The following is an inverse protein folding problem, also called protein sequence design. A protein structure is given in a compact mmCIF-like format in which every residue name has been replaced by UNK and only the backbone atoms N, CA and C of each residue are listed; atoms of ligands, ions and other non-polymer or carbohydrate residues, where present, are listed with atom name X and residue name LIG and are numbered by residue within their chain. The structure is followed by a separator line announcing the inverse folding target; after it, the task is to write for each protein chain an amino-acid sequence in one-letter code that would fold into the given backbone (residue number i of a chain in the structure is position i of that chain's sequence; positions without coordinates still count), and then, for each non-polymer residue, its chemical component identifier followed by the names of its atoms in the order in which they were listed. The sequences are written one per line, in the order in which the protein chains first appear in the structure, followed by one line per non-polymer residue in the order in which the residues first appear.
data_IF_378724101540
#
_entry.id   IF_378724101540
#
_cell.length_a   1.000
_cell.length_b   1.000
_cell.length_c   1.000
_cell.angle_alpha   90.00
_cell.angle_beta   90.00
_cell.angle_gamma   90.00
#
_symmetry.space_group_name_H-M   'P 1'
#
loop_
_entity.id
_entity.type
_entity.pdbx_description
1 polymer ?
#
# COMPACT_ATOMS: atom_id res chain seq x y z
N UNK A 1 7.39 7.04 13.31
CA UNK A 1 6.23 6.81 12.25
C UNK A 1 5.49 5.75 12.64
N UNK A 2 4.08 4.98 11.93
CA UNK A 2 3.36 4.13 11.91
C UNK A 2 3.59 3.06 11.65
N UNK A 3 3.44 2.26 12.23
CA UNK A 3 3.64 0.71 11.68
C UNK A 3 2.09 -0.10 12.05
N UNK A 4 1.79 -1.23 11.08
CA UNK A 4 0.27 -1.53 11.13
C UNK A 4 0.56 -2.88 11.59
N UNK A 5 -0.38 -2.82 13.15
CA UNK A 5 -0.47 -3.82 13.66
C UNK A 5 -1.65 -4.34 14.37
N UNK A 6 -2.09 -5.55 13.62
CA UNK A 6 -4.25 -6.12 13.63
C UNK A 6 -4.91 -5.17 12.74
N UNK A 7 -4.26 -4.65 11.52
CA UNK A 7 -5.29 -3.66 10.49
C UNK A 7 -5.23 -2.91 10.85
N UNK A 8 -4.64 -2.10 12.06
CA UNK A 8 -4.95 -0.71 12.69
C UNK A 8 -3.29 0.00 12.46
N UNK A 9 -2.92 1.02 11.92
CA UNK A 9 -2.20 2.36 12.30
C UNK A 9 -1.88 2.57 13.33
N UNK A 10 -0.80 2.01 14.66
CA UNK A 10 0.05 2.32 15.13
C UNK A 10 1.45 3.03 15.37
N UNK A 11 1.65 3.93 16.44
CA UNK A 11 3.25 4.64 16.46
C UNK A 11 4.00 3.71 16.94
N UNK A 12 4.72 3.43 15.93
CA UNK A 12 5.89 1.95 16.33
C UNK A 12 7.27 2.06 15.55
N UNK A 13 8.32 1.72 16.30
CA UNK A 13 9.66 1.15 16.27
C UNK A 13 9.81 0.59 14.75
N UNK A 14 10.28 1.50 13.82
CA UNK A 14 10.71 1.25 12.17
C UNK A 14 9.22 1.34 11.02
N UNK A 15 8.38 2.23 11.71
CA UNK A 15 7.71 2.47 10.61
C UNK A 15 8.51 3.55 9.32
N UNK A 16 9.59 3.29 9.39
CA UNK A 16 10.13 4.12 7.91
C UNK A 16 10.56 3.23 7.10
N UNK A 17 10.78 1.51 7.71
CA UNK A 17 11.42 0.63 7.06
C UNK A 17 10.77 0.08 5.78
N UNK A 18 9.01 0.09 5.95
CA UNK A 18 8.62 0.08 4.71
C UNK A 18 8.21 0.96 4.05
N UNK A 19 8.86 2.01 3.87
CA UNK A 19 9.18 3.28 2.71
C UNK A 19 10.13 3.18 2.44
N UNK A 20 11.40 2.77 2.87
CA UNK A 20 12.99 2.48 2.39
C UNK A 20 12.59 1.39 1.63
N UNK A 21 11.98 0.28 2.02
CA UNK A 21 11.84 -0.95 0.38
C UNK A 21 10.76 -0.42 -0.51
N UNK A 22 9.73 0.34 -0.51
CA UNK A 22 8.73 0.75 -0.94
C UNK A 22 9.86 1.37 -2.29
N UNK A 23 10.45 2.78 -1.69
CA UNK A 23 11.47 3.49 -2.20
C UNK A 23 12.11 2.66 -3.52
N UNK A 24 13.10 1.58 -2.80
CA UNK A 24 13.41 0.40 -3.43
C UNK A 24 12.83 -0.16 -4.56
N UNK A 25 11.74 -0.76 -4.44
CA UNK A 25 10.77 -1.50 -5.08
C UNK A 25 10.13 -0.08 -6.57
N UNK A 26 10.00 1.24 -6.10
CA UNK A 26 10.03 1.56 -7.46
C UNK A 26 10.82 1.89 -8.50
N UNK A 27 11.79 2.36 -7.53
CA UNK A 27 13.18 2.24 -7.97
C UNK A 27 13.80 0.98 -9.60
N UNK A 28 13.52 -0.34 -8.91
CA UNK A 28 13.70 -1.32 -9.32
C UNK A 28 12.87 -1.26 -10.80
N UNK A 29 11.24 -1.39 -10.10
CA UNK A 29 10.14 -0.99 -11.39
C UNK A 29 10.66 -0.10 -12.85
N UNK A 30 10.88 0.88 -12.18
CA UNK A 30 11.52 2.10 -12.80
C UNK A 30 12.91 2.29 -13.84
N UNK A 31 13.83 1.12 -13.28
CA UNK A 31 14.35 0.46 -14.12
C UNK A 31 15.20 -1.16 -14.46
N UNK A 32 13.31 -1.39 -15.08
CA UNK A 32 13.29 -2.91 -15.86
C UNK A 32 13.70 -3.90 -14.66
N UNK A 33 14.19 -3.72 -13.79
CA UNK A 33 14.47 -5.12 -12.72
C UNK A 33 13.67 -5.97 -12.63
N UNK A 34 13.87 -6.86 -12.57
CA UNK A 34 12.67 -8.19 -12.28
C UNK A 34 12.53 -8.58 -10.93
N UNK A 35 10.69 -8.15 -10.58
CA UNK A 35 10.79 -7.99 -8.98
C UNK A 35 10.54 -9.83 -9.10
N UNK A 36 11.70 -10.37 -8.00
CA UNK A 36 11.51 -12.00 -7.49
C UNK A 36 10.74 -12.20 -6.87
N UNK A 37 10.14 -11.12 -5.78
CA UNK A 37 9.27 -11.26 -4.49
C UNK A 37 9.06 -10.00 -4.07
N UNK A 38 7.97 -9.63 -3.59
CA UNK A 38 7.21 -8.49 -3.47
C UNK A 38 5.46 -8.76 -2.50
N UNK A 39 4.95 -8.20 -1.74
CA UNK A 39 4.07 -8.10 -0.97
C UNK A 39 3.62 -7.16 -0.71
N UNK A 40 2.64 -6.21 -0.44
CA UNK A 40 1.73 -5.17 -0.73
C UNK A 40 1.32 -5.28 0.83
N UNK A 41 1.20 -4.13 1.65
CA UNK A 41 0.66 -3.81 2.67
C UNK A 41 -0.89 -4.21 2.73
N UNK A 42 -1.58 -4.97 3.87
CA UNK A 42 -2.52 -4.87 4.43
C UNK A 42 -4.13 -3.85 3.61
N UNK A 43 -3.32 -2.57 4.19
CA UNK A 43 -4.43 -1.50 4.19
C UNK A 43 -3.62 -0.77 3.22
N UNK A 44 -4.47 0.04 2.56
CA UNK A 44 -4.05 1.15 1.47
C UNK A 44 -3.39 2.51 2.34
N UNK A 45 -2.08 2.78 1.71
CA UNK A 45 -1.19 3.56 2.79
C UNK A 45 -0.91 4.83 1.86
N UNK A 46 -0.60 6.18 2.66
CA UNK A 46 -1.00 7.29 2.22
C UNK A 46 0.31 8.02 1.41
N UNK A 47 1.43 7.97 1.30
CA UNK A 47 2.81 7.75 0.75
C UNK A 47 3.02 7.28 -0.66
N UNK A 48 2.24 6.33 -1.38
CA UNK A 48 2.82 6.16 -2.55
C UNK A 48 1.20 5.51 -3.02
N UNK A 49 1.18 5.65 -4.75
CA UNK A 49 0.28 5.06 -5.01
C UNK A 49 -0.65 3.50 -4.94
N UNK A 50 -1.56 2.83 -4.90
CA UNK A 50 -2.18 1.51 -4.93
C UNK A 50 -1.24 1.00 -5.85
N UNK A 51 -0.81 -0.43 -5.13
CA UNK A 51 0.11 -1.50 -5.91
C UNK A 51 1.56 -1.22 -6.14
N UNK A 52 1.38 0.34 -5.69
CA UNK A 52 3.43 0.55 -5.39
C UNK A 52 4.00 0.58 -4.24
N UNK A 53 3.70 -0.02 -3.27
CA UNK A 53 4.40 -0.29 -1.94
C UNK A 53 4.89 -1.88 -1.98
N UNK A 54 5.72 -1.74 -0.85
CA UNK A 54 6.18 -3.20 -0.63
C UNK A 54 6.30 -3.13 0.67
N UNK A 55 6.32 -3.86 1.52
CA UNK A 55 6.15 -4.49 2.84
C UNK A 55 7.57 -5.53 3.18
N UNK A 56 7.94 -4.97 4.13
CA UNK A 56 9.27 -5.84 4.81
C UNK A 56 9.19 -6.22 6.19
N UNK A 57 9.02 -7.50 6.58
CA UNK A 57 9.40 -7.68 8.07
C UNK A 57 10.43 -8.43 8.34
N UNK A 58 11.30 -8.51 9.05
CA UNK A 58 12.49 -9.36 9.56
C UNK A 58 11.88 -10.94 9.76
N UNK A 59 12.66 -11.84 8.82
CA UNK A 59 12.42 -13.08 9.46
C UNK A 59 10.96 -13.67 8.83
N UNK A 60 10.39 -12.38 8.21
CA UNK A 60 8.96 -13.31 7.77
C UNK A 60 8.87 -12.85 6.09
N UNK A 61 9.04 -11.55 5.72
CA UNK A 61 8.50 -10.79 4.40
C UNK A 61 9.91 -10.03 3.83
N UNK A 62 10.26 -10.59 2.63
CA UNK A 62 11.35 -9.59 1.98
C UNK A 62 10.95 -9.26 0.36
N UNK A 63 11.27 -8.65 0.06
CA UNK A 63 11.66 -7.42 -0.91
C UNK A 63 12.60 -8.47 -1.73
N UNK A 64 12.75 -8.78 -3.05
CA UNK A 64 13.50 -9.48 -3.45
C UNK A 64 13.22 -9.01 -4.91
N UNK A 65 15.02 -8.62 -5.82
CA UNK A 65 14.86 -7.95 -6.58
C UNK A 65 16.13 -8.44 -7.71
N UNK A 66 15.99 -9.28 -8.71
CA UNK A 66 17.17 -9.84 -9.64
C UNK A 66 17.49 -8.37 -10.52
N UNK A 67 18.68 -8.60 -10.93
CA UNK A 67 19.24 -8.12 -12.31
C UNK A 67 19.20 -9.06 -13.17
N UNK A 68 18.41 -8.87 -13.88
CA UNK A 68 17.85 -9.12 -15.36
C UNK A 68 18.30 -9.30 -16.77
N UNK A 69 19.32 -8.10 -16.71
CA UNK A 69 20.59 -7.94 -17.70
C UNK A 69 22.07 -8.87 -17.89
N UNK A 70 22.47 -8.44 -18.67
CA UNK A 70 23.65 -9.24 -19.41
C UNK A 70 24.72 -8.45 -18.84
N UNK A 71 24.01 -7.00 -17.62
CA UNK A 71 25.47 -5.98 -17.41
C UNK A 71 25.10 -5.59 -16.21
N UNK A 72 26.29 -4.87 -15.34
CA UNK A 72 26.34 -4.63 -13.84
C UNK A 72 25.08 -3.38 -13.89
N UNK A 73 24.87 -3.74 -13.05
CA UNK A 73 23.41 -2.48 -12.42
C UNK A 73 24.31 -2.04 -10.64
N UNK A 74 24.12 -0.92 -11.06
CA UNK A 74 25.12 -0.16 -9.82
C UNK A 74 23.42 0.41 -8.58
N UNK A 75 23.17 0.04 -7.72
CA UNK A 75 22.32 0.61 -6.85
C UNK A 75 22.87 1.46 -6.30
N UNK A 76 22.50 2.59 -5.80
CA UNK A 76 23.04 4.12 -4.84
C UNK A 76 21.88 4.35 -3.93
N UNK A 77 22.05 4.04 -2.53
CA UNK A 77 21.46 4.88 -1.92
C UNK A 77 21.50 6.19 -0.77
N UNK A 78 20.86 7.31 -0.78
CA UNK A 78 21.31 8.29 0.21
C UNK A 78 20.53 8.74 0.85
N UNK A 79 20.66 8.89 2.00
CA UNK A 79 19.65 10.11 2.84
C UNK A 79 19.99 11.14 3.28
N UNK A 80 19.04 11.91 3.35
CA UNK A 80 19.19 13.25 4.31
C UNK A 80 18.10 13.60 4.34
N UNK A 81 18.33 13.41 6.04
CA UNK A 81 17.56 14.20 7.16
C UNK A 81 16.09 13.00 6.85
N UNK A 82 14.82 13.51 6.99
CA UNK A 82 13.94 12.64 6.55
C UNK A 82 13.52 11.95 5.02
N UNK A 83 14.48 12.03 3.94
CA UNK A 83 14.22 11.76 2.74
C UNK A 83 15.07 10.56 2.37
N UNK A 84 14.67 9.31 1.67
CA UNK A 84 15.49 8.21 0.96
C UNK A 84 15.30 8.59 -0.19
N UNK A 85 16.60 8.49 -0.89
CA UNK A 85 16.50 8.06 -2.54
C UNK A 85 17.37 6.84 -3.42
N UNK A 86 17.02 6.91 -3.78
CA UNK A 86 17.56 5.55 -4.79
C UNK A 86 18.04 5.64 -6.59
N UNK A 87 19.18 5.80 -6.74
CA UNK A 87 19.19 5.60 -8.08
C UNK A 87 19.81 4.25 -8.34
N UNK A 88 19.01 3.93 -9.57
CA UNK A 88 19.68 2.39 -10.28
C UNK A 88 20.73 3.06 -11.47
N UNK A 89 21.63 3.10 -11.69
CA UNK A 89 22.72 3.04 -12.96
C UNK A 89 23.00 1.25 -13.42
N UNK A 90 22.62 1.71 -15.05
CA UNK A 90 22.47 0.73 -15.84
C UNK A 90 22.90 0.78 -17.39
N UNK A 91 22.61 -0.22 -18.28
CA UNK A 91 22.69 0.05 -19.39
C UNK A 91 21.59 -0.12 -20.27
N UNK A 92 21.08 0.93 -19.75
CA UNK A 92 19.16 0.94 -20.73
C UNK A 92 19.13 2.29 -21.71
N UNK A 93 18.76 1.44 -23.09
CA UNK A 93 18.63 2.61 -24.33
C UNK A 93 17.59 3.95 -24.10
N UNK A 94 18.79 4.66 -24.09
CA UNK A 94 18.32 6.29 -24.03
C UNK A 94 17.14 6.68 -24.27
N UNK A 95 16.42 6.08 -25.22
CA UNK A 95 15.41 6.46 -26.39
C UNK A 95 13.69 5.35 -25.55
N UNK A 96 14.22 4.68 -24.26
CA UNK A 96 13.40 3.43 -23.65
C UNK A 96 12.72 4.58 -22.34
N UNK A 97 11.80 4.41 -22.57
CA UNK A 97 10.66 5.55 -21.19
C UNK A 97 9.80 3.82 -20.25
N UNK A 98 10.02 3.68 -19.41
CA UNK A 98 9.01 3.04 -18.61
C UNK A 98 8.38 3.49 -17.15
N UNK A 99 7.26 3.19 -17.89
CA UNK A 99 5.75 4.26 -16.73
C UNK A 99 5.34 2.49 -16.23
N UNK A 100 4.86 3.08 -14.86
CA UNK A 100 4.05 2.27 -13.55
C UNK A 100 2.60 2.61 -14.22
N UNK A 101 1.31 1.88 -14.63
CA UNK A 101 0.19 1.87 -14.49
C UNK A 101 -0.62 1.09 -13.31
N UNK A 102 -1.42 1.39 -12.40
CA UNK A 102 -2.34 0.77 -11.93
C UNK A 102 -4.01 1.29 -11.89
N UNK A 103 -4.44 -0.12 -12.40
CA UNK A 103 -5.79 -0.09 -12.75
C UNK A 103 -6.72 -0.53 -11.53
N UNK A 104 -7.38 0.35 -11.41
CA UNK A 104 -8.50 -0.26 -10.01
C UNK A 104 -9.45 -1.20 -10.67
N UNK A 105 -9.15 -2.16 -10.33
CA UNK A 105 -10.80 -3.66 -10.60
C UNK A 105 -11.62 -3.30 -9.88
N UNK A 106 -11.71 -3.44 -8.29
CA UNK A 106 -12.84 -3.14 -7.86
C UNK A 106 -12.43 -2.24 -6.35
N UNK A 107 -13.72 -1.65 -5.88
CA UNK A 107 -13.48 -0.74 -4.46
C UNK A 107 -14.43 -1.92 -3.79
N UNK A 108 -13.80 -1.57 -2.31
CA UNK A 108 -14.41 -2.90 -1.47
C UNK A 108 -14.73 -2.01 -0.26
N UNK A 109 -15.78 -1.77 -0.30
CA UNK A 109 -16.61 -0.66 0.41
C UNK A 109 -16.41 -1.46 2.03
N UNK A 110 -16.11 -0.38 2.94
CA UNK A 110 -15.87 -0.71 4.49
C UNK A 110 -16.98 -0.85 5.50
N UNK A 111 -17.41 -1.88 5.86
CA UNK A 111 -18.09 -2.48 7.06
C UNK A 111 -18.88 -1.84 7.63
N UNK A 112 -19.71 -1.60 8.55
CA UNK A 112 -19.77 -0.99 10.20
C UNK A 112 -19.35 -2.17 11.47
N UNK A 113 -18.93 -1.43 12.12
CA UNK A 113 -18.87 -2.32 13.06
C UNK A 113 -19.49 -1.44 14.66
N UNK A 114 -20.65 -2.01 14.84
CA UNK A 114 -21.14 -1.18 16.19
C UNK A 114 -20.76 -1.44 17.01
N UNK A 115 -20.58 -1.07 18.39
CA UNK A 115 -19.95 -1.24 19.92
C UNK A 115 -21.02 -0.53 20.43
N UNK A 116 -21.90 -0.78 21.25
CA UNK A 116 -22.97 -0.63 22.67
C UNK A 116 -22.03 -0.18 23.68
N UNK A 117 -22.18 1.43 24.35
CA UNK A 117 -21.59 1.91 25.10
C UNK A 117 -22.87 2.55 25.86
N UNK A 118 -22.75 1.72 26.61
CA UNK A 118 -23.83 2.02 28.13
C UNK A 118 -23.65 3.59 28.60
N UNK A 119 -22.68 4.13 28.58
CA UNK A 119 -22.65 5.88 29.19
C UNK A 119 -23.12 6.27 28.39
N UNK A 120 -23.45 6.31 27.04
CA UNK A 120 -24.18 7.15 26.08
C UNK A 120 -26.03 7.08 25.92
N UNK A 121 -25.79 8.38 25.39
CA UNK A 121 -27.59 8.52 25.57
C UNK A 121 -28.64 7.10 24.91
N UNK A 122 -29.54 6.52 25.71
CA UNK A 122 -30.27 5.74 25.31
C UNK A 122 -30.96 6.21 23.44
N UNK A 123 -30.06 5.56 22.18
CA UNK A 123 -30.64 5.72 20.86
C UNK A 123 -29.95 6.13 20.14
N UNK A 124 -28.79 6.88 21.11
CA UNK A 124 -27.73 7.87 20.31
C UNK A 124 -26.82 7.08 19.77
N UNK A 125 -26.47 7.40 18.43
CA UNK A 125 -25.43 6.81 17.12
C UNK A 125 -24.43 7.54 16.96
N UNK A 126 -22.88 7.49 17.38
CA UNK A 126 -21.35 8.60 17.27
C UNK A 126 -20.61 7.76 16.64
N UNK A 127 -20.37 7.93 15.40
CA UNK A 127 -19.34 7.73 14.78
C UNK A 127 -17.76 7.93 15.00
N UNK A 128 -17.02 7.10 16.24
CA UNK A 128 -16.06 7.06 16.68
C UNK A 128 -14.36 7.25 15.72
N UNK A 129 -14.95 6.30 14.33
CA UNK A 129 -13.73 6.02 13.59
C UNK A 129 -14.64 6.09 12.36
N UNK A 130 -14.21 7.35 10.93
CA UNK A 130 -14.65 6.67 9.51
C UNK A 130 -14.00 5.49 9.37
N UNK A 131 -14.80 4.93 8.49
CA UNK A 131 -14.31 3.99 7.54
C UNK A 131 -13.05 4.28 6.48
N UNK A 132 -12.42 3.01 5.91
CA UNK A 132 -11.91 3.32 4.51
C UNK A 132 -11.94 2.27 3.48
N UNK A 133 -12.40 2.78 2.49
CA UNK A 133 -12.50 1.67 1.34
C UNK A 133 -11.07 0.80 1.10
N UNK A 134 -11.48 -0.82 0.83
CA UNK A 134 -10.38 -1.55 -0.04
C UNK A 134 -10.32 -1.43 -1.35
N UNK A 135 -9.36 -2.15 -1.40
CA UNK A 135 -9.39 -2.13 -3.80
C UNK A 135 -8.93 -3.44 -4.00
N UNK A 136 -8.99 -3.87 -4.94
CA UNK A 136 -8.34 -4.65 -5.87
C UNK A 136 -7.74 -3.94 -7.04
N UNK A 137 -6.43 -3.91 -7.24
CA UNK A 137 -5.74 -3.54 -8.24
C UNK A 137 -4.72 -4.38 -9.12
N UNK A 138 -4.47 -3.89 -10.00
CA UNK A 138 -4.08 -4.56 -11.17
C UNK A 138 -2.70 -3.85 -11.08
N UNK A 139 -1.07 -3.93 -11.58
CA UNK A 139 -0.04 -2.89 -11.84
C UNK A 139 0.48 -3.28 -12.76
N UNK A 140 0.68 -2.63 -13.72
CA UNK A 140 1.56 -3.03 -14.72
C UNK A 140 2.55 -2.00 -15.32
N UNK A 141 3.72 -2.87 -15.71
CA UNK A 141 4.76 -1.90 -16.39
C UNK A 141 4.74 -1.79 -18.16
N UNK A 142 4.94 -0.60 -18.04
CA UNK A 142 5.09 0.15 -19.70
C UNK A 142 5.99 0.47 -19.91
N UNK A 143 6.70 -0.13 -20.90
CA UNK A 143 8.05 0.54 -21.77
C UNK A 143 7.44 0.95 -22.93
N UNK A 144 8.21 1.79 -22.89
CA UNK A 144 7.98 3.05 -24.35
C UNK A 144 9.15 2.98 -24.82
N UNK A 145 9.75 2.64 -26.49
CA UNK A 145 10.81 2.82 -27.11
C UNK A 145 10.36 4.29 -28.03
N UNK A 146 10.98 5.35 -28.37
CA UNK A 146 10.65 6.30 -29.40
C UNK A 146 9.31 6.77 -28.93
N UNK A 147 8.77 6.77 -27.51
CA UNK A 147 7.43 7.31 -27.28
C UNK A 147 6.19 5.96 -27.95
N UNK A 148 6.26 5.06 -28.70
CA UNK A 148 5.53 3.82 -29.04
C UNK A 148 5.90 2.78 -28.08
N UNK A 149 4.59 2.16 -27.35
CA UNK A 149 4.63 0.96 -26.46
C UNK A 149 5.19 -0.14 -27.20
N UNK A 150 6.18 -0.44 -26.41
CA UNK A 150 6.63 -2.20 -27.08
C UNK A 150 6.77 -3.05 -26.29
N UNK A 151 6.43 -2.87 -24.68
CA UNK A 151 5.77 -4.44 -23.47
C UNK A 151 4.62 -3.62 -22.99
N UNK A 152 3.91 -4.40 -21.98
CA UNK A 152 3.33 -4.25 -21.24
C UNK A 152 3.13 -5.55 -20.32
N UNK A 153 3.24 -5.44 -19.25
CA UNK A 153 3.61 -6.42 -18.24
C UNK A 153 2.55 -6.43 -17.11
N UNK A 154 2.44 -7.19 -16.73
CA UNK A 154 1.20 -7.70 -15.37
C UNK A 154 2.09 -7.90 -14.05
N UNK A 155 2.56 -6.68 -13.70
CA UNK A 155 3.60 -6.89 -12.52
C UNK A 155 3.24 -7.35 -11.11
N UNK A 156 1.40 -7.18 -10.59
CA UNK A 156 0.91 -7.89 -9.56
C UNK A 156 -0.37 -7.62 -9.81
N UNK A 157 -1.22 -8.22 -8.70
CA UNK A 157 -2.55 -8.19 -8.53
C UNK A 157 -2.56 -7.63 -7.26
N UNK A 158 -2.91 -6.52 -6.35
CA UNK A 158 -2.94 -6.28 -5.01
C UNK A 158 -4.30 -6.18 -4.42
N UNK A 159 -4.82 -6.83 -3.25
CA UNK A 159 -5.25 -6.61 -2.71
C UNK A 159 -5.55 -6.02 -1.50
N UNK A 160 -6.02 -4.97 -1.13
CA UNK A 160 -6.14 -3.92 0.03
C UNK A 160 -6.93 -4.67 0.99
N UNK A 161 -7.32 -4.38 2.44
CA UNK A 161 -8.55 -4.50 3.05
C UNK A 161 -9.06 -3.29 3.85
N UNK A 162 -10.49 -3.39 3.04
CA UNK A 162 -10.96 -2.24 3.79
C UNK A 162 -11.27 -2.07 5.67
N UNK A 163 -11.20 -1.18 6.06
CA UNK A 163 -11.23 -0.35 7.15
C UNK A 163 -12.67 0.14 7.68
N UNK A 164 -13.23 -0.82 8.90
CA UNK A 164 -14.33 -0.64 8.91
C UNK A 164 -14.59 1.37 9.65
N UNK A 165 -15.68 1.58 9.58
CA UNK A 165 -16.37 2.62 10.79
C UNK A 165 -16.84 1.45 11.81
N UNK A 166 -16.12 2.41 12.56
CA UNK A 166 -16.58 2.42 14.08
C UNK A 166 -18.05 3.17 14.65
N UNK A 167 -18.80 2.91 15.36
CA UNK A 167 -20.59 3.78 15.89
C UNK A 167 -20.25 2.79 17.48
N UNK A 168 -20.14 3.94 17.63
CA UNK A 168 -20.56 4.06 19.25
C UNK A 168 -22.38 3.88 19.33
N UNK A 169 -22.93 2.93 19.96
CA UNK A 169 -24.44 2.92 20.48
C UNK A 169 -24.73 3.16 21.44
N UNK A 170 -25.65 4.03 21.65
CA UNK A 170 -25.90 3.85 23.23
C UNK A 170 -26.90 3.03 23.35
N UNK A 171 -27.59 2.47 23.96
CA UNK A 171 -28.30 1.39 24.62
C UNK A 171 -29.66 1.47 24.15
N UNK A 172 -30.46 0.12 23.62
CA UNK A 172 -31.97 0.60 23.08
C UNK A 172 -32.91 1.12 23.77
N UNK A 173 -33.46 2.29 23.97
CA UNK A 173 -34.51 2.33 23.95
C UNK A 173 -35.73 1.41 24.89
N UNK A 174 -35.69 1.14 26.55
CA UNK A 174 -36.35 0.27 26.89
C UNK A 174 -37.84 1.00 26.52
N UNK A 175 -38.34 -0.29 25.57
CA UNK A 175 -39.93 0.06 25.57
C UNK A 175 -40.80 0.44 26.67
N UNK A 176 -41.13 1.60 27.49
CA UNK A 176 -41.81 1.87 28.05
C UNK A 176 -43.80 1.22 27.64
N UNK A 177 -43.64 -0.10 28.94
CA UNK A 177 -44.79 -1.04 29.16
C UNK A 177 -45.77 0.08 29.83
N UNK A 178 -46.54 0.85 28.98
CA UNK A 178 -47.73 1.58 30.11
C UNK A 178 -48.51 0.47 30.40
N UNK A 179 -48.89 0.64 31.17
CA UNK A 179 -50.18 -0.37 32.13
C UNK A 179 -51.33 -0.06 32.09
#
# INVERSE_FOLDING_TARGET
ADIILNAELVPGIGGGICQVSTTLYNAALLSDLEIVSRVNHSLPISYVPLGRDATVSYGAIDLKIRNNTDRHVLLKARVDKDTVTFKVFGDLPRDMAIGIETQVLETIEPGVIEQVDAKSPPGSRTTVQTGASGYLVAVWRVVKSGGVEIRRELISRDRYKPQPSIVKAGPSPQAVVIP
#
